data_IF_858128882875
#
_entry.id   IF_858128882875
#
_cell.length_a   1.000
_cell.length_b   1.000
_cell.length_c   1.000
_cell.angle_alpha   90.00
_cell.angle_beta   90.00
_cell.angle_gamma   90.00
#
_symmetry.space_group_name_H-M   'P 1'
#
loop_
_entity.id
_entity.type
_entity.pdbx_description
1 polymer ?
#
# COMPACT_ATOMS: atom_id res chain seq x y z
N UNK A 1 -9.29 21.61 4.58
CA UNK A 1 -8.77 21.11 5.69
C UNK A 1 -9.86 20.11 6.93
N UNK A 2 -9.50 19.05 7.72
CA UNK A 2 -10.62 18.21 8.13
C UNK A 2 -9.64 17.97 9.40
N UNK A 3 -10.25 17.31 10.29
CA UNK A 3 -9.92 16.46 11.60
C UNK A 3 -10.38 15.10 11.56
N UNK A 4 -8.85 14.85 12.28
CA UNK A 4 -8.40 13.20 12.09
C UNK A 4 -8.87 12.68 13.55
N UNK A 5 -9.37 11.81 13.29
CA UNK A 5 -10.05 10.76 14.72
C UNK A 5 -10.40 9.36 13.95
N UNK A 6 -10.40 8.68 15.32
CA UNK A 6 -10.36 7.45 15.46
C UNK A 6 -12.06 6.83 15.20
N UNK A 7 -12.22 5.30 15.11
CA UNK A 7 -13.60 5.13 15.40
C UNK A 7 -14.00 4.96 16.73
N UNK A 8 -12.97 5.21 17.66
CA UNK A 8 -13.38 5.62 19.23
C UNK A 8 -12.45 6.54 19.61
N UNK A 9 -13.34 7.88 19.59
CA UNK A 9 -11.88 9.07 20.03
C UNK A 9 -11.07 9.13 21.47
N UNK A 10 -12.09 8.40 22.51
CA UNK A 10 -11.95 8.12 24.10
C UNK A 10 -11.49 7.09 23.99
N UNK A 11 -10.69 5.95 23.69
CA UNK A 11 -10.48 5.16 23.93
C UNK A 11 -9.11 5.10 24.65
N UNK A 12 -8.94 4.05 25.14
CA UNK A 12 -7.57 3.83 25.91
C UNK A 12 -6.68 3.13 25.09
N UNK A 13 -5.39 3.26 24.93
CA UNK A 13 -4.68 1.91 24.13
C UNK A 13 -3.13 1.60 24.73
N UNK A 14 -3.34 0.60 24.95
CA UNK A 14 -2.22 -0.69 25.25
C UNK A 14 -1.66 -1.05 23.95
N UNK A 15 -0.40 -0.77 23.81
CA UNK A 15 0.46 -1.13 22.77
C UNK A 15 1.87 -1.78 22.42
N UNK A 16 1.32 -3.14 22.49
CA UNK A 16 2.46 -3.92 22.45
C UNK A 16 3.10 -4.39 21.12
N UNK A 17 4.33 -4.30 21.24
CA UNK A 17 5.11 -4.29 19.66
C UNK A 17 5.64 -5.59 19.49
N UNK A 18 5.14 -6.32 18.61
CA UNK A 18 5.57 -7.52 18.45
C UNK A 18 6.53 -7.74 16.95
N UNK A 19 6.49 -6.40 16.01
CA UNK A 19 6.43 -6.44 14.61
C UNK A 19 8.25 -5.52 14.63
N UNK A 20 8.98 -5.91 13.54
CA UNK A 20 10.50 -5.09 13.47
C UNK A 20 10.89 -5.09 12.43
N UNK A 21 11.10 -4.02 11.78
CA UNK A 21 12.09 -3.70 10.42
C UNK A 21 13.24 -5.08 10.44
N UNK A 22 12.85 -5.54 9.24
CA UNK A 22 13.83 -6.67 8.67
C UNK A 22 13.36 -8.18 9.51
N UNK A 23 12.53 -8.19 10.38
CA UNK A 23 12.39 -9.38 10.88
C UNK A 23 11.03 -10.05 10.92
N UNK A 24 10.36 -8.53 10.46
CA UNK A 24 8.78 -8.89 10.32
C UNK A 24 7.97 -8.99 12.10
N UNK A 25 6.96 -9.65 11.97
CA UNK A 25 6.41 -9.98 13.39
C UNK A 25 6.24 -11.21 13.52
N UNK A 26 7.60 -11.90 14.53
CA UNK A 26 7.62 -13.40 14.81
C UNK A 26 6.49 -14.15 15.47
N UNK A 27 5.98 -15.16 15.00
CA UNK A 27 4.87 -15.55 15.75
C UNK A 27 4.76 -15.41 17.39
N UNK A 28 6.07 -15.83 17.97
CA UNK A 28 6.20 -16.07 19.14
C UNK A 28 6.17 -14.55 19.88
N UNK A 29 6.51 -13.65 19.41
CA UNK A 29 6.22 -12.12 19.74
C UNK A 29 4.73 -11.66 19.93
N UNK A 30 4.01 -11.99 18.61
CA UNK A 30 2.94 -11.71 18.55
C UNK A 30 1.58 -12.49 19.37
N UNK A 31 2.36 -13.74 19.54
CA UNK A 31 2.22 -14.52 20.98
C UNK A 31 2.32 -14.29 22.51
N UNK A 32 3.27 -13.57 22.50
CA UNK A 32 3.86 -13.10 23.79
C UNK A 32 3.01 -11.86 24.21
N UNK A 33 2.91 -10.77 22.90
CA UNK A 33 1.96 -9.62 23.01
C UNK A 33 0.40 -9.93 23.36
N UNK A 34 -0.43 -10.98 22.98
CA UNK A 34 -1.53 -11.10 23.39
C UNK A 34 -1.53 -11.99 24.48
N UNK A 35 -0.52 -12.38 25.32
CA UNK A 35 -0.77 -12.80 26.48
C UNK A 35 -0.58 -11.63 27.45
N UNK A 36 0.17 -10.59 27.40
CA UNK A 36 0.34 -9.17 28.26
C UNK A 36 -0.78 -8.87 27.80
N UNK A 37 -1.55 -8.66 25.88
CA UNK A 37 -2.71 -8.22 26.54
C UNK A 37 -4.01 -8.81 27.30
N UNK A 38 -3.66 -9.94 27.42
CA UNK A 38 -4.90 -10.09 27.96
C UNK A 38 -4.78 -10.18 29.83
N UNK A 39 -3.29 -10.25 30.18
CA UNK A 39 -3.24 -10.00 31.26
C UNK A 39 -3.44 -8.73 31.51
N UNK A 40 -3.18 -7.71 30.68
CA UNK A 40 -3.55 -6.17 31.52
C UNK A 40 -5.01 -5.96 31.53
N UNK A 41 -5.89 -6.65 30.44
CA UNK A 41 -7.37 -6.96 30.67
C UNK A 41 -7.51 -5.78 29.52
N UNK A 42 -7.50 -5.56 28.80
CA UNK A 42 -7.83 -5.03 27.09
C UNK A 42 -9.38 -5.69 26.59
N UNK A 43 -9.97 -4.52 26.40
CA UNK A 43 -10.94 -5.21 25.43
C UNK A 43 -11.73 -5.33 24.49
N UNK A 44 -10.28 -4.65 23.35
CA UNK A 44 -10.31 -5.35 22.09
C UNK A 44 -8.53 -5.38 21.44
N UNK A 45 -8.50 -6.57 20.43
CA UNK A 45 -7.18 -6.77 20.17
C UNK A 45 -7.24 -5.97 18.76
N UNK A 46 -6.81 -4.93 18.25
CA UNK A 46 -6.73 -4.89 16.49
C UNK A 46 -4.76 -4.66 16.33
N UNK A 47 -4.94 -6.28 15.29
CA UNK A 47 -3.93 -6.42 14.48
C UNK A 47 -4.15 -6.44 13.44
N UNK A 48 -3.06 -5.46 12.77
CA UNK A 48 -3.13 -5.06 11.69
C UNK A 48 -1.62 -6.01 10.85
N UNK A 49 -1.82 -7.31 10.86
CA UNK A 49 -0.75 -8.47 10.72
C UNK A 49 -1.51 -9.79 10.07
N UNK A 50 -0.68 -9.58 8.86
CA UNK A 50 -1.60 -11.04 8.40
C UNK A 50 -0.47 -11.82 6.95
N UNK A 51 -0.02 -13.15 6.74
CA UNK A 51 0.18 -13.93 5.64
C UNK A 51 -0.81 -14.65 5.29
N UNK A 52 -0.45 -15.01 4.03
CA UNK A 52 -0.88 -16.07 3.09
C UNK A 52 -1.00 -17.57 4.03
N UNK A 53 -2.33 -17.87 4.25
CA UNK A 53 -2.58 -19.31 5.23
C UNK A 53 -2.05 -19.42 6.38
N UNK A 54 -1.82 -17.84 7.03
CA UNK A 54 -1.20 -17.91 8.52
C UNK A 54 -3.02 -17.95 9.54
N UNK A 55 -2.24 -18.66 10.21
CA UNK A 55 -3.50 -18.65 11.18
C UNK A 55 -2.89 -19.00 12.68
N UNK A 56 -3.18 -17.43 13.70
CA UNK A 56 -3.02 -17.53 15.12
C UNK A 56 -3.73 -18.43 15.90
N UNK A 57 -3.92 -19.64 16.12
CA UNK A 57 -4.91 -20.31 16.75
C UNK A 57 -5.27 -20.08 18.40
N UNK A 58 -3.50 -19.26 18.71
CA UNK A 58 -3.40 -18.81 20.29
C UNK A 58 -4.41 -17.38 20.50
N UNK A 59 -5.04 -16.67 19.53
CA UNK A 59 -6.07 -15.75 19.81
C UNK A 59 -7.47 -16.17 20.52
N UNK A 60 -7.53 -17.47 20.57
CA UNK A 60 -8.53 -17.87 21.06
C UNK A 60 -8.79 -17.85 22.30
N UNK A 61 -7.46 -17.78 23.09
CA UNK A 61 -7.41 -17.74 24.62
C UNK A 61 -7.86 -16.04 25.08
N UNK A 62 -7.78 -15.28 24.05
CA UNK A 62 -8.21 -13.72 24.27
C UNK A 62 -9.56 -13.85 24.36
N UNK A 63 -10.09 -14.75 23.50
CA UNK A 63 -12.04 -14.39 22.77
C UNK A 63 -12.15 -14.82 23.88
N UNK A 64 -12.10 -16.57 24.82
CA UNK A 64 -12.26 -17.15 26.21
C UNK A 64 -12.82 -16.28 27.22
N UNK A 65 -11.56 -14.82 27.25
CA UNK A 65 -11.33 -14.39 28.29
C UNK A 65 -12.16 -12.98 28.02
N UNK A 66 -13.51 -13.02 27.07
CA UNK A 66 -14.22 -11.86 26.33
C UNK A 66 -13.23 -10.82 25.41
N UNK A 67 -12.15 -10.84 24.94
CA UNK A 67 -11.87 -9.86 24.33
C UNK A 67 -11.96 -10.44 22.62
N UNK A 68 -12.07 -9.09 22.23
CA UNK A 68 -12.18 -9.31 20.43
C UNK A 68 -11.39 -9.11 20.28
N UNK A 69 -11.03 -9.97 19.10
CA UNK A 69 -9.60 -9.74 18.08
C UNK A 69 -10.13 -9.59 16.75
N UNK A 70 -9.11 -8.63 16.19
CA UNK A 70 -9.83 -8.05 14.65
C UNK A 70 -7.96 -8.22 14.11
N UNK A 71 -8.59 -8.75 13.05
CA UNK A 71 -7.03 -8.60 12.18
C UNK A 71 -7.41 -8.34 10.64
N UNK A 72 -6.45 -8.08 9.79
CA UNK A 72 -6.47 -7.51 8.64
C UNK A 72 -6.60 -9.02 7.41
N UNK A 73 -7.74 -8.94 6.60
CA UNK A 73 -7.38 -10.16 5.40
C UNK A 73 -6.29 -10.29 4.79
N UNK A 74 -5.18 -9.43 4.67
CA UNK A 74 -3.86 -9.59 3.90
C UNK A 74 -3.84 -8.88 2.82
N UNK A 75 -3.16 -8.80 1.94
CA UNK A 75 -2.92 -7.85 0.66
C UNK A 75 -2.51 -8.43 -0.26
N UNK A 76 -2.32 -10.00 -0.32
CA UNK A 76 -2.14 -10.65 -1.37
C UNK A 76 -3.00 -11.34 -2.04
N UNK A 77 -3.95 -10.82 -2.40
CA UNK A 77 -5.38 -11.04 -3.69
C UNK A 77 -5.13 -10.19 -5.07
N UNK A 78 -5.60 -10.15 -6.19
CA UNK A 78 -7.08 -10.79 -5.89
C UNK A 78 -7.63 -12.76 -6.02
N UNK A 79 -5.80 -13.03 -6.53
CA UNK A 79 -6.48 -14.28 -6.37
C UNK A 79 -7.30 -15.17 -5.21
N UNK A 80 -8.08 -16.15 -5.41
CA UNK A 80 -9.04 -16.83 -4.31
C UNK A 80 -8.19 -17.44 -3.64
N UNK A 81 -8.18 -17.60 -2.20
CA UNK A 81 -7.93 -18.26 -1.12
C UNK A 81 -6.69 -17.79 -0.52
N UNK A 82 -6.22 -16.16 -0.96
CA UNK A 82 -5.52 -15.28 -0.12
C UNK A 82 -5.38 -14.79 1.00
N UNK A 83 -6.99 -15.05 1.97
CA UNK A 83 -7.13 -14.64 3.32
C UNK A 83 -6.32 -15.31 4.79
N UNK A 84 -5.88 -14.87 5.24
CA UNK A 84 -5.08 -15.11 6.64
C UNK A 84 -6.10 -14.83 8.12
N UNK A 85 -5.68 -15.71 9.20
CA UNK A 85 -6.60 -15.63 9.90
C UNK A 85 -8.01 -15.84 9.76
N UNK A 86 -8.76 -17.19 8.91
CA UNK A 86 -10.00 -17.20 8.66
C UNK A 86 -10.52 -18.47 9.91
N UNK A 87 -9.94 -17.85 11.26
CA UNK A 87 -10.28 -18.61 11.95
C UNK A 87 -11.68 -18.18 12.93
N UNK A 88 -12.92 -19.08 13.27
CA UNK A 88 -13.98 -18.71 13.04
C UNK A 88 -14.60 -17.83 14.50
N UNK A 89 -13.46 -17.55 15.45
CA UNK A 89 -13.59 -16.20 16.53
C UNK A 89 -12.81 -15.71 16.52
N UNK A 90 -12.38 -14.80 15.43
CA UNK A 90 -12.01 -13.59 15.32
C UNK A 90 -12.68 -12.94 14.06
N UNK A 91 -12.96 -11.40 14.38
CA UNK A 91 -13.17 -10.77 12.72
C UNK A 91 -11.97 -10.12 11.88
N UNK A 92 -11.92 -10.68 10.91
CA UNK A 92 -11.32 -10.65 9.78
C UNK A 92 -11.65 -9.61 9.07
N UNK A 93 -11.18 -8.72 8.84
CA UNK A 93 -11.62 -7.45 7.87
C UNK A 93 -11.33 -7.04 6.54
N UNK A 94 -11.57 -6.95 5.34
CA UNK A 94 -11.07 -6.69 4.22
C UNK A 94 -10.99 -5.29 4.07
N UNK A 95 -10.10 -4.87 2.59
CA UNK A 95 -10.21 -3.70 2.48
C UNK A 95 -11.11 -3.20 1.37
N UNK A 96 -12.04 -1.91 1.32
CA UNK A 96 -12.18 -1.49 0.50
C UNK A 96 -11.96 0.29 0.06
N UNK A 97 -12.27 1.07 -1.06
CA UNK A 97 -11.77 2.00 -1.14
C UNK A 97 -13.42 3.11 -0.68
N UNK A 98 -12.88 4.70 -0.43
CA UNK A 98 -13.92 5.61 0.15
C UNK A 98 -14.40 6.22 -0.67
N UNK A 99 -15.36 7.32 -0.94
CA UNK A 99 -15.79 8.09 -2.34
C UNK A 99 -14.86 9.60 -2.20
N UNK A 100 -13.63 9.50 -0.98
CA UNK A 100 -12.56 9.98 -1.33
C UNK A 100 -11.55 10.05 -2.34
N UNK A 101 -11.06 10.50 -3.01
CA UNK A 101 -10.04 10.26 -3.98
C UNK A 101 -9.08 11.73 -3.93
N UNK A 102 -7.68 11.16 -4.32
CA UNK A 102 -6.22 12.61 -4.44
C UNK A 102 -6.14 12.26 -6.34
N UNK A 103 -6.87 13.06 -6.63
CA UNK A 103 -6.64 13.79 -7.91
C UNK A 103 -5.66 14.48 -8.55
N UNK A 104 -5.02 14.12 -9.61
CA UNK A 104 -3.63 15.11 -9.63
C UNK A 104 -4.00 15.42 -11.20
N UNK A 105 -4.16 16.74 -12.00
CA UNK A 105 -4.29 17.53 -13.13
C UNK A 105 -3.32 17.70 -13.60
N UNK A 106 -3.07 17.12 -14.65
CA UNK A 106 -1.89 16.98 -15.81
C UNK A 106 -2.26 17.60 -17.09
N UNK A 107 -1.37 18.49 -17.07
CA UNK A 107 -1.64 19.62 -18.04
C UNK A 107 -0.72 19.48 -19.09
N UNK A 108 -1.24 18.94 -20.23
CA UNK A 108 -0.21 18.85 -21.48
C UNK A 108 0.13 19.88 -22.39
N UNK A 109 1.23 20.15 -23.34
CA UNK A 109 1.66 20.95 -24.27
C UNK A 109 0.49 21.25 -25.08
N UNK A 110 -0.47 20.33 -25.91
CA UNK A 110 -1.19 20.68 -26.56
C UNK A 110 -2.43 20.57 -25.85
N UNK A 111 -2.95 21.32 -25.23
CA UNK A 111 -3.91 21.35 -24.00
C UNK A 111 -4.90 20.53 -23.76
N UNK A 112 -4.47 19.19 -23.62
CA UNK A 112 -5.31 18.34 -23.08
C UNK A 112 -5.01 17.93 -21.96
N UNK A 113 -5.34 17.90 -21.08
CA UNK A 113 -5.92 17.25 -19.87
C UNK A 113 -5.88 16.12 -19.21
N UNK A 114 -5.27 15.18 -18.12
CA UNK A 114 -4.81 14.66 -17.94
C UNK A 114 -5.61 14.32 -16.60
N UNK A 115 -6.50 13.16 -16.05
CA UNK A 115 -6.76 13.25 -14.30
C UNK A 115 -5.82 12.00 -13.87
N UNK A 116 -4.21 12.16 -13.39
CA UNK A 116 -4.00 10.94 -12.81
C UNK A 116 -4.11 10.67 -11.42
N UNK A 117 -3.33 10.31 -10.24
CA UNK A 117 -3.83 10.00 -8.89
C UNK A 117 -2.17 9.99 -8.40
N UNK A 118 -2.23 11.19 -7.54
CA UNK A 118 -0.98 11.02 -6.16
C UNK A 118 -1.22 11.94 -5.30
N UNK A 119 -0.26 11.42 -4.21
CA UNK A 119 -0.23 11.74 -2.93
C UNK A 119 1.59 12.56 -2.52
N UNK A 120 1.49 13.27 -4.00
CA UNK A 120 2.51 14.46 -3.63
C UNK A 120 2.23 15.88 -3.45
N UNK A 121 2.73 15.94 -1.82
CA UNK A 121 2.51 17.22 -0.72
C UNK A 121 3.20 17.99 -1.23
N UNK A 122 4.71 17.61 -2.03
CA UNK A 122 5.66 18.83 -1.31
C UNK A 122 5.87 20.11 -2.80
N UNK A 123 4.77 21.07 -1.78
CA UNK A 123 4.63 22.47 -2.44
C UNK A 123 5.61 23.39 -2.98
N UNK A 124 6.88 22.78 -2.78
CA UNK A 124 8.10 22.73 -3.34
C UNK A 124 8.08 22.72 -4.84
N UNK A 125 8.13 21.67 -5.17
CA UNK A 125 7.98 21.19 -6.47
C UNK A 125 6.73 22.23 -8.08
N UNK A 126 6.06 22.90 -6.70
CA UNK A 126 4.76 23.54 -7.90
C UNK A 126 5.85 25.06 -8.26
N UNK A 127 6.48 24.02 -9.34
CA UNK A 127 7.46 25.10 -10.35
C UNK A 127 6.58 25.19 -11.15
N UNK A 128 5.96 26.36 -11.93
CA UNK A 128 5.08 26.82 -12.30
C UNK A 128 5.18 26.58 -14.51
N UNK A 129 6.33 25.72 -14.47
CA UNK A 129 7.20 26.14 -15.60
C UNK A 129 6.55 24.66 -16.47
N UNK A 130 6.51 24.34 -17.52
CA UNK A 130 5.96 23.33 -18.27
C UNK A 130 7.84 22.89 -18.55
N UNK A 131 7.51 21.42 -18.17
CA UNK A 131 8.76 20.65 -18.56
C UNK A 131 8.89 19.97 -19.90
N UNK A 132 9.35 19.55 -20.21
CA UNK A 132 9.99 18.23 -21.47
C UNK A 132 9.35 17.29 -21.01
N UNK A 133 8.14 16.42 -21.48
CA UNK A 133 7.88 15.00 -21.64
C UNK A 133 8.37 14.51 -22.49
N UNK A 134 9.05 12.94 -21.89
CA UNK A 134 9.58 12.05 -22.94
C UNK A 134 9.08 10.76 -22.41
N UNK A 135 9.06 9.93 -23.47
CA UNK A 135 8.14 8.37 -23.15
C UNK A 135 9.40 7.65 -23.12
N UNK A 136 9.52 6.88 -22.28
CA UNK A 136 10.18 5.63 -22.15
C UNK A 136 9.88 4.39 -22.22
N UNK A 137 8.44 4.53 -22.57
CA UNK A 137 8.45 3.05 -22.52
C UNK A 137 8.20 2.33 -20.81
N UNK A 138 8.98 1.40 -21.13
CA UNK A 138 9.57 1.34 -19.29
C UNK A 138 9.89 2.09 -18.63
N UNK A 139 10.01 1.75 -17.48
CA UNK A 139 10.58 2.56 -16.11
C UNK A 139 11.98 1.89 -15.41
N UNK A 140 12.44 0.99 -16.05
CA UNK A 140 13.98 0.22 -15.81
C UNK A 140 14.60 1.09 -16.17
N UNK A 141 16.28 1.14 -15.10
CA UNK A 141 17.13 1.74 -15.37
C UNK A 141 17.92 1.47 -17.18
N UNK A 142 17.54 0.91 -17.58
CA UNK A 142 18.30 0.24 -19.27
C UNK A 142 17.45 1.11 -20.20
N UNK A 143 15.92 1.27 -19.77
CA UNK A 143 15.08 2.19 -20.64
C UNK A 143 15.29 3.53 -20.52
N UNK A 144 15.09 3.95 -19.29
CA UNK A 144 15.57 5.33 -18.84
C UNK A 144 16.85 6.01 -19.17
N UNK A 145 18.04 5.14 -19.43
CA UNK A 145 19.41 5.45 -19.74
C UNK A 145 19.26 5.79 -21.38
N UNK A 146 18.38 4.94 -22.00
CA UNK A 146 18.15 4.86 -23.83
C UNK A 146 17.63 6.29 -24.01
N UNK A 147 16.92 6.99 -23.01
CA UNK A 147 15.58 7.82 -23.66
C UNK A 147 15.79 9.33 -23.07
N UNK A 148 16.88 9.88 -22.14
CA UNK A 148 17.43 11.16 -22.58
C UNK A 148 16.65 12.18 -21.53
N UNK A 149 16.47 11.33 -20.41
CA UNK A 149 15.64 11.99 -19.34
C UNK A 149 15.69 12.79 -18.10
N UNK A 150 16.88 13.10 -18.12
CA UNK A 150 17.68 14.43 -17.10
C UNK A 150 16.87 15.76 -16.93
N UNK A 151 16.74 15.75 -16.42
CA UNK A 151 15.82 17.43 -15.40
C UNK A 151 14.38 17.05 -16.28
N UNK A 152 13.99 16.12 -17.27
CA UNK A 152 12.50 15.91 -17.38
C UNK A 152 11.62 14.94 -16.85
N UNK A 153 10.31 15.21 -17.46
CA UNK A 153 9.15 14.40 -16.91
C UNK A 153 9.19 13.14 -17.74
N UNK A 154 9.09 12.24 -17.33
CA UNK A 154 9.48 10.82 -17.93
C UNK A 154 7.79 10.07 -17.66
N UNK A 155 7.22 10.13 -18.54
CA UNK A 155 5.81 9.19 -19.40
C UNK A 155 6.65 7.56 -19.44
N UNK A 156 6.17 6.56 -18.40
CA UNK A 156 6.18 5.55 -18.48
C UNK A 156 5.02 4.36 -18.48
N UNK A 157 4.74 4.25 -19.88
CA UNK A 157 3.66 3.18 -20.52
C UNK A 157 4.66 1.79 -20.92
N UNK A 158 4.02 0.80 -20.19
CA UNK A 158 4.90 -0.60 -20.52
C UNK A 158 3.70 -2.16 -20.68
N UNK A 159 2.60 -1.79 -21.46
CA UNK A 159 1.52 -2.64 -21.15
C UNK A 159 1.67 -4.08 -20.77
N UNK A 160 2.51 -4.65 -21.89
CA UNK A 160 3.14 -6.12 -21.71
C UNK A 160 3.60 -6.49 -20.14
N UNK A 161 4.41 -5.36 -19.65
CA UNK A 161 4.90 -5.76 -18.61
C UNK A 161 3.98 -5.35 -17.35
N UNK A 162 3.05 -4.65 -17.57
CA UNK A 162 1.67 -3.85 -16.37
C UNK A 162 0.90 -5.06 -16.16
N UNK A 163 0.48 -6.15 -17.46
CA UNK A 163 -0.04 -7.72 -17.06
C UNK A 163 0.36 -7.86 -15.66
N UNK A 164 1.44 -8.58 -15.84
CA UNK A 164 2.42 -9.81 -14.93
C UNK A 164 2.69 -9.02 -13.92
N UNK A 165 2.72 -7.38 -13.55
CA UNK A 165 3.26 -6.88 -12.05
C UNK A 165 2.65 -5.58 -11.79
N UNK A 166 1.75 -6.47 -10.35
CA UNK A 166 1.24 -5.71 -9.68
C UNK A 166 1.38 -4.14 -9.69
N UNK A 167 1.13 -3.04 -9.54
CA UNK A 167 1.10 -1.47 -9.63
C UNK A 167 1.74 -1.02 -8.14
N UNK A 168 1.71 -2.20 -6.63
CA UNK A 168 1.92 -2.02 -5.61
C UNK A 168 3.91 -2.51 -5.13
N UNK A 169 3.99 -3.21 -6.77
CA UNK A 169 5.43 -3.74 -6.49
C UNK A 169 6.26 -3.17 -7.65
N UNK A 170 5.46 -2.29 -9.03
CA UNK A 170 6.17 -1.56 -9.68
C UNK A 170 6.57 -0.10 -9.33
N UNK A 171 5.49 0.46 -9.25
CA UNK A 171 5.43 1.91 -8.56
C UNK A 171 6.80 1.92 -7.97
N UNK A 172 6.66 1.66 -7.09
CA UNK A 172 7.93 1.64 -6.22
C UNK A 172 9.51 1.84 -6.73
N UNK A 173 9.37 0.96 -7.30
CA UNK A 173 10.79 0.75 -8.05
C UNK A 173 10.99 1.40 -9.47
N UNK A 174 10.24 1.93 -10.26
CA UNK A 174 9.94 3.13 -11.18
C UNK A 174 10.26 4.38 -10.54
N UNK A 175 9.18 4.85 -9.51
CA UNK A 175 10.13 5.92 -8.65
C UNK A 175 11.44 5.76 -8.32
N UNK A 176 12.19 4.81 -7.88
CA UNK A 176 13.56 4.92 -7.43
C UNK A 176 14.63 5.03 -8.97
N UNK A 177 13.80 4.18 -9.78
CA UNK A 177 15.07 4.29 -10.90
C UNK A 177 14.44 5.38 -11.85
N UNK A 178 13.63 6.65 -11.78
CA UNK A 178 13.51 7.72 -12.00
C UNK A 178 14.11 8.94 -11.82
N UNK A 179 14.20 8.73 -10.21
CA UNK A 179 15.08 9.68 -9.39
C UNK A 179 16.80 9.35 -9.63
N UNK A 180 16.90 8.39 -9.78
CA UNK A 180 18.61 7.78 -9.80
C UNK A 180 18.91 8.52 -11.14
N UNK A 181 17.80 8.22 -12.04
CA UNK A 181 18.41 8.88 -13.48
C UNK A 181 17.75 10.52 -13.43
N UNK A 182 17.88 10.69 -12.75
CA UNK A 182 18.06 12.33 -12.78
C UNK A 182 16.97 13.11 -13.37
N UNK A 183 15.69 12.16 -13.48
CA UNK A 183 14.36 13.03 -14.02
C UNK A 183 13.72 14.01 -12.72
N UNK A 184 12.84 14.92 -13.42
CA UNK A 184 11.76 15.72 -12.49
C UNK A 184 10.80 15.21 -12.38
N UNK A 185 10.14 14.58 -12.83
CA UNK A 185 8.89 13.75 -12.38
C UNK A 185 8.52 12.21 -13.30
N UNK A 186 7.64 11.83 -12.90
CA UNK A 186 7.03 10.19 -13.29
C UNK A 186 5.24 10.90 -13.17
N UNK A 187 5.00 10.25 -15.01
CA UNK A 187 3.90 9.99 -15.47
C UNK A 187 3.63 8.50 -15.30
N UNK A 188 3.64 7.50 -14.54
CA UNK A 188 3.12 6.33 -14.50
C UNK A 188 2.14 5.49 -15.09
N UNK A 189 1.68 4.88 -16.12
CA UNK A 189 0.77 4.42 -16.73
C UNK A 189 1.03 2.98 -16.55
N UNK A 190 0.08 2.35 -16.03
CA UNK A 190 -0.62 0.78 -15.46
C UNK A 190 -2.57 0.53 -14.99
N UNK A 191 -2.40 -0.21 -15.78
CA UNK A 191 -4.15 -0.81 -15.62
C UNK A 191 -4.12 -1.29 -13.96
N UNK A 192 -5.77 -0.59 -13.82
CA UNK A 192 -5.77 -1.30 -12.15
C UNK A 192 -6.57 -2.49 -12.20
N UNK A 193 -6.65 -3.18 -13.16
CA UNK A 193 -6.90 -4.77 -13.60
C UNK A 193 -5.63 -5.20 -13.24
N UNK A 194 -5.88 -6.28 -11.79
CA UNK A 194 -5.15 -6.98 -11.32
C UNK A 194 -5.35 -8.15 -12.28
N UNK A 195 -4.94 -9.00 -12.51
CA UNK A 195 -4.95 -10.34 -13.63
C UNK A 195 -5.36 -11.24 -12.88
N UNK A 196 -6.70 -11.47 -12.91
CA UNK A 196 -7.61 -12.56 -13.18
C UNK A 196 -8.00 -12.83 -14.30
N UNK A 197 -8.06 -11.88 -15.33
CA UNK A 197 -8.98 -11.50 -16.66
C UNK A 197 -8.13 -12.54 -17.63
N UNK A 198 -6.96 -13.38 -17.30
CA UNK A 198 -5.72 -14.12 -18.05
C UNK A 198 -5.70 -15.40 -17.47
N UNK A 199 -6.63 -15.76 -16.16
CA UNK A 199 -6.55 -17.09 -15.74
C UNK A 199 -7.74 -17.84 -15.95
#
# INVERSE_FOLDING_TARGET
>A
MGVARGGAPRARFGIYKACWVGAGCPDAAVLAAIDDAIYDGVDVLSLSIAGVGHELPGTLHAVQRGISVVFGGGNDGPVPQTISNAVPWVTTVAASTIDRSFPTLISLGNKEKLVGQSINYNAAMNNSGFQDLVYAGSCDAESLALSNVTGKTVLCYAPAQTATTPPRQALPLAIKSTVEAGAKGLIFAQYTANNLDHL
#
